data_IF_600637970468
#
_entry.id   IF_600637970468
#
_cell.length_a   1.000
_cell.length_b   1.000
_cell.length_c   1.000
_cell.angle_alpha   90.00
_cell.angle_beta   90.00
_cell.angle_gamma   90.00
#
_symmetry.space_group_name_H-M   'P 1'
#
loop_
_entity.id
_entity.type
_entity.pdbx_description
1 polymer ?
#
# COMPACT_ATOMS: atom_id res chain seq x y z
N UNK A 1 -110.60 -3.29 10.80
CA UNK A 1 -109.90 -2.59 9.38
C UNK A 1 -109.21 -1.45 9.82
N UNK A 2 -108.47 -1.77 9.55
CA UNK A 2 -107.15 -0.46 9.65
C UNK A 2 -106.16 -0.12 8.84
N UNK A 3 -105.80 0.65 8.03
CA UNK A 3 -104.71 1.15 7.12
C UNK A 3 -103.57 1.26 7.68
N UNK A 4 -102.01 1.69 6.88
CA UNK A 4 -100.98 1.39 7.17
C UNK A 4 -100.07 2.16 7.29
N UNK A 5 -98.88 1.57 8.31
CA UNK A 5 -97.73 2.70 8.04
C UNK A 5 -96.25 1.57 8.56
N UNK A 6 -95.72 1.18 7.57
CA UNK A 6 -94.56 0.82 7.44
C UNK A 6 -93.66 2.13 7.57
N UNK A 7 -92.97 2.22 8.44
CA UNK A 7 -91.60 3.50 8.21
C UNK A 7 -90.74 2.91 8.42
N UNK A 8 -89.81 2.36 7.21
CA UNK A 8 -88.48 1.69 7.46
C UNK A 8 -87.68 2.82 6.62
N UNK A 9 -86.91 4.02 7.34
CA UNK A 9 -85.90 4.70 7.33
C UNK A 9 -84.67 4.15 8.36
N UNK A 10 -83.98 3.06 8.36
CA UNK A 10 -82.96 2.54 8.26
C UNK A 10 -82.05 3.04 7.91
N UNK A 11 -81.32 3.86 7.73
CA UNK A 11 -79.61 4.82 7.54
C UNK A 11 -78.79 3.65 7.98
N UNK A 12 -77.99 2.78 6.96
CA UNK A 12 -76.73 2.56 7.31
C UNK A 12 -75.86 3.38 8.60
N UNK A 13 -74.99 2.77 9.62
CA UNK A 13 -73.92 4.00 10.46
C UNK A 13 -73.12 4.19 9.41
N UNK A 14 -72.72 5.32 9.27
CA UNK A 14 -71.46 6.22 8.73
C UNK A 14 -70.17 5.41 9.30
N UNK A 15 -69.66 4.96 8.23
CA UNK A 15 -68.31 4.05 8.53
C UNK A 15 -67.08 5.24 9.18
N UNK A 16 -66.28 4.31 10.30
CA UNK A 16 -65.66 4.91 11.07
C UNK A 16 -64.41 5.53 10.21
N UNK A 17 -64.12 7.12 10.91
CA UNK A 17 -62.76 7.78 10.67
C UNK A 17 -61.86 7.29 10.28
N UNK A 18 -61.07 7.57 8.99
CA UNK A 18 -59.99 6.91 8.84
C UNK A 18 -58.83 7.32 10.10
N UNK A 19 -58.20 6.29 10.54
CA UNK A 19 -57.06 6.33 11.44
C UNK A 19 -56.05 7.54 10.95
N UNK A 20 -55.14 7.45 11.72
CA UNK A 20 -54.24 8.86 11.43
C UNK A 20 -53.20 7.94 11.27
N UNK A 21 -52.02 8.16 9.94
CA UNK A 21 -51.73 7.75 9.22
C UNK A 21 -50.31 7.64 10.46
N UNK A 22 -49.54 6.00 10.75
CA UNK A 22 -48.68 5.99 11.70
C UNK A 22 -47.81 6.48 10.67
N UNK A 23 -46.71 7.20 11.16
CA UNK A 23 -45.52 7.69 10.90
C UNK A 23 -44.55 6.70 10.65
N UNK A 24 -43.90 6.42 9.28
CA UNK A 24 -43.26 5.33 8.81
C UNK A 24 -42.10 5.29 9.91
N UNK A 25 -41.79 4.59 10.47
CA UNK A 25 -40.24 4.39 11.52
C UNK A 25 -39.11 4.64 10.50
N UNK A 26 -38.49 5.68 10.08
CA UNK A 26 -37.86 6.00 9.41
C UNK A 26 -36.37 4.73 9.74
N UNK A 27 -36.14 3.67 8.98
CA UNK A 27 -34.90 2.78 9.59
C UNK A 27 -33.79 3.49 8.72
N UNK A 28 -32.54 3.61 9.30
CA UNK A 28 -31.16 4.38 8.90
C UNK A 28 -29.95 3.57 9.39
N UNK A 29 -29.41 3.21 8.46
CA UNK A 29 -27.77 2.19 8.62
C UNK A 29 -26.83 3.12 9.11
N UNK A 30 -26.12 3.83 9.59
CA UNK A 30 -24.73 4.37 9.77
C UNK A 30 -23.47 3.09 9.75
N UNK A 31 -22.85 3.70 8.70
CA UNK A 31 -21.75 2.86 8.79
C UNK A 31 -20.70 3.09 9.46
N UNK A 32 -20.23 4.44 10.47
CA UNK A 32 -19.58 4.74 11.11
C UNK A 32 -19.86 3.88 12.06
N UNK A 33 -21.32 3.81 12.77
CA UNK A 33 -21.45 3.54 14.56
C UNK A 33 -22.10 1.45 14.04
N UNK A 34 -21.56 1.14 12.59
CA UNK A 34 -22.01 -0.19 12.23
C UNK A 34 -23.48 -0.81 13.19
N UNK A 35 -24.32 0.05 12.80
CA UNK A 35 -25.80 0.22 13.84
C UNK A 35 -27.35 0.62 12.77
N UNK A 36 -28.28 -0.37 13.39
CA UNK A 36 -29.67 0.17 12.31
C UNK A 36 -29.57 1.18 13.07
N UNK A 37 -30.31 2.45 12.83
CA UNK A 37 -31.36 3.17 13.62
C UNK A 37 -32.64 3.39 13.67
N UNK A 38 -33.78 3.19 14.42
CA UNK A 38 -35.22 3.22 13.82
C UNK A 38 -35.91 4.89 14.26
N UNK A 39 -34.68 5.97 14.71
CA UNK A 39 -35.37 7.23 14.81
C UNK A 39 -34.99 8.22 13.57
N UNK A 40 -34.88 7.11 12.80
CA UNK A 40 -34.33 7.90 11.00
C UNK A 40 -32.55 8.44 11.78
N UNK A 41 -32.65 9.70 10.67
CA UNK A 41 -31.21 10.36 10.90
C UNK A 41 -30.95 11.16 12.74
N UNK A 42 -31.57 10.87 13.27
CA UNK A 42 -31.48 11.60 14.57
C UNK A 42 -30.00 10.90 15.58
N UNK A 43 -30.43 9.95 15.37
CA UNK A 43 -28.94 9.30 15.47
C UNK A 43 -27.64 9.90 15.52
N UNK A 44 -27.48 10.90 14.28
CA UNK A 44 -26.07 11.34 14.10
C UNK A 44 -25.32 12.60 15.28
N UNK A 45 -26.47 13.01 15.74
CA UNK A 45 -26.70 14.09 16.79
C UNK A 45 -26.60 13.50 17.98
N UNK A 46 -26.54 12.00 18.17
CA UNK A 46 -26.35 11.70 19.31
C UNK A 46 -24.98 11.97 19.75
N UNK A 47 -24.17 12.24 21.11
CA UNK A 47 -22.89 11.81 22.02
C UNK A 47 -22.05 11.22 21.41
N UNK A 48 -22.18 9.78 21.66
CA UNK A 48 -22.20 8.83 21.14
C UNK A 48 -21.51 8.64 19.65
N UNK A 49 -22.56 9.33 18.77
CA UNK A 49 -21.62 9.41 17.41
C UNK A 49 -21.07 10.14 16.88
N UNK A 50 -21.35 11.35 17.35
CA UNK A 50 -20.08 12.44 17.69
C UNK A 50 -18.70 12.23 17.87
N UNK A 51 -18.69 11.37 19.55
CA UNK A 51 -17.56 10.67 19.83
C UNK A 51 -16.15 9.65 18.88
N UNK A 52 -17.59 8.74 17.90
CA UNK A 52 -16.73 7.67 17.11
C UNK A 52 -16.48 8.44 16.39
N UNK A 53 -17.04 9.29 15.21
CA UNK A 53 -16.90 10.53 14.48
C UNK A 53 -15.47 11.11 14.33
N UNK A 54 -15.41 11.83 15.54
CA UNK A 54 -14.03 12.30 15.61
C UNK A 54 -13.05 11.30 15.94
N UNK A 55 -13.22 10.24 16.89
CA UNK A 55 -12.02 9.23 17.00
C UNK A 55 -11.55 8.49 15.33
N UNK A 56 -12.40 8.32 14.82
CA UNK A 56 -12.02 8.14 13.37
C UNK A 56 -11.18 9.39 12.38
N UNK A 57 -11.71 10.58 12.61
CA UNK A 57 -11.08 11.24 11.66
C UNK A 57 -10.11 11.96 12.33
N UNK A 58 -9.87 11.73 13.73
CA UNK A 58 -8.45 12.21 14.53
C UNK A 58 -7.46 10.89 13.97
N UNK A 59 -7.65 9.66 14.13
CA UNK A 59 -7.13 8.41 13.34
C UNK A 59 -6.32 8.66 12.24
N UNK A 60 -7.51 9.36 11.67
CA UNK A 60 -7.46 9.57 9.78
C UNK A 60 -5.93 10.63 10.06
N UNK A 61 -6.35 11.90 10.46
CA UNK A 61 -5.69 12.97 10.53
C UNK A 61 -3.95 12.63 10.89
N UNK A 62 -3.80 11.60 11.71
CA UNK A 62 -2.44 10.91 12.06
C UNK A 62 -2.10 10.40 11.16
N UNK A 63 -2.57 9.75 10.57
CA UNK A 63 -1.93 8.98 8.85
C UNK A 63 -1.92 9.85 7.67
N UNK A 64 -2.61 10.93 8.47
CA UNK A 64 -2.40 11.77 6.84
C UNK A 64 -0.97 12.92 7.55
N UNK A 65 -0.84 13.11 8.43
CA UNK A 65 0.27 14.11 8.66
C UNK A 65 1.75 12.89 8.93
N UNK A 66 1.79 11.52 9.62
CA UNK A 66 2.82 10.52 8.89
C UNK A 66 2.52 10.67 7.76
N UNK A 67 1.96 10.40 6.73
CA UNK A 67 1.83 10.49 5.60
C UNK A 67 2.92 11.35 4.68
N UNK A 68 2.56 13.07 5.65
CA UNK A 68 2.87 14.08 4.84
C UNK A 68 4.56 14.07 4.90
N UNK A 69 4.52 13.16 6.33
CA UNK A 69 6.44 13.86 6.77
C UNK A 69 7.10 12.79 5.68
N UNK A 70 6.62 11.67 4.82
CA UNK A 70 7.14 11.04 3.90
C UNK A 70 7.54 11.90 2.77
N UNK A 71 6.78 12.64 2.45
CA UNK A 71 7.11 13.65 1.28
C UNK A 71 8.40 14.26 1.45
N UNK A 72 8.47 14.21 2.49
CA UNK A 72 10.14 15.03 2.61
C UNK A 72 11.40 14.23 2.01
N UNK A 73 10.97 13.08 2.25
CA UNK A 73 12.06 11.79 2.13
C UNK A 73 11.11 10.77 1.99
N UNK A 74 11.45 10.17 0.58
CA UNK A 74 10.95 8.95 -0.15
C UNK A 74 12.05 8.17 0.02
N UNK A 75 11.61 6.84 0.80
CA UNK A 75 12.69 6.13 1.04
C UNK A 75 11.82 4.58 -0.06
N UNK A 76 12.96 4.34 -1.07
CA UNK A 76 12.75 3.12 -2.00
C UNK A 76 13.53 1.56 -1.10
N UNK A 77 12.56 0.84 -0.33
CA UNK A 77 13.24 -0.75 -0.41
C UNK A 77 12.64 -1.56 -0.94
N UNK A 78 13.44 -2.35 -0.87
CA UNK A 78 13.34 -4.25 -1.46
C UNK A 78 11.87 -4.59 -0.91
N UNK A 79 10.80 -5.55 -0.87
CA UNK A 79 9.86 -6.16 -0.93
C UNK A 79 10.93 -7.69 -0.11
N UNK A 80 10.78 -7.51 1.09
CA UNK A 80 11.03 -9.07 1.57
C UNK A 80 9.45 -10.32 1.44
N UNK A 81 9.70 -11.18 1.09
CA UNK A 81 8.98 -11.98 0.81
C UNK A 81 7.61 -12.39 1.59
N UNK A 82 8.21 -11.96 3.24
CA UNK A 82 7.44 -12.64 4.12
C UNK A 82 6.33 -11.74 4.77
N UNK A 83 6.58 -10.16 3.90
CA UNK A 83 5.68 -8.44 4.11
C UNK A 83 4.68 -8.91 3.48
N UNK A 84 3.65 -8.97 4.50
CA UNK A 84 2.35 -8.69 3.45
C UNK A 84 2.04 -7.51 3.40
N UNK A 85 1.23 -7.04 2.31
CA UNK A 85 0.40 -6.07 1.38
C UNK A 85 -0.18 -5.41 3.10
N UNK A 86 0.40 -3.83 3.93
CA UNK A 86 0.00 -3.43 4.80
C UNK A 86 -1.20 -2.66 4.42
N UNK A 87 -2.26 -2.48 4.78
CA UNK A 87 -3.73 -1.67 4.56
C UNK A 87 -4.51 -0.69 5.59
N UNK A 88 -4.48 0.51 5.41
CA UNK A 88 -4.67 1.41 6.17
C UNK A 88 -6.33 1.45 6.02
N UNK A 89 -7.21 1.65 7.14
CA UNK A 89 -8.92 1.72 6.81
C UNK A 89 -8.98 3.41 6.32
N UNK A 90 -9.93 3.72 5.13
CA UNK A 90 -9.89 5.01 5.46
C UNK A 90 -11.88 5.02 5.74
N UNK A 91 -12.03 5.93 6.40
CA UNK A 91 -13.11 5.51 7.29
C UNK A 91 -14.00 6.74 6.22
N UNK A 92 -13.22 7.50 5.47
CA UNK A 92 -14.65 8.39 4.61
C UNK A 92 -14.44 7.78 3.40
N UNK A 93 -13.74 6.66 2.61
CA UNK A 93 -14.24 6.10 1.55
C UNK A 93 -15.15 4.57 1.48
N UNK A 94 -14.75 4.28 3.09
CA UNK A 94 -15.53 2.91 3.68
C UNK A 94 -14.96 1.81 2.99
N UNK A 95 -13.15 2.06 2.41
CA UNK A 95 -12.80 0.55 2.48
C UNK A 95 -11.23 0.74 3.06
N UNK A 96 -10.56 -0.66 2.82
CA UNK A 96 -9.18 -0.55 2.64
C UNK A 96 -8.48 0.22 1.65
N UNK A 97 -7.29 0.18 2.02
CA UNK A 97 -6.42 1.24 1.24
C UNK A 97 -4.96 0.50 1.26
N UNK A 98 -4.51 0.31 -0.11
CA UNK A 98 -3.41 0.05 0.58
C UNK A 98 -2.11 1.51 0.99
N UNK A 99 -1.26 0.56 2.11
CA UNK A 99 -0.65 1.56 3.20
C UNK A 99 0.48 1.79 1.95
N UNK A 100 1.56 1.18 1.47
CA UNK A 100 2.26 1.22 1.04
C UNK A 100 2.92 1.60 -0.73
N UNK A 101 3.10 2.11 -1.61
CA UNK A 101 3.31 1.72 -2.78
C UNK A 101 4.40 0.63 -3.24
N UNK A 102 3.87 -0.38 -4.38
CA UNK A 102 4.36 -1.20 -4.50
C UNK A 102 4.73 -1.68 -6.34
N UNK A 103 5.39 -2.15 -6.32
CA UNK A 103 5.44 -2.64 -7.86
C UNK A 103 7.07 -3.37 -8.22
N UNK A 104 7.56 -4.36 -8.93
CA UNK A 104 8.36 -5.05 -8.93
C UNK A 104 8.98 -5.39 -8.08
N UNK A 105 8.41 -6.04 -7.26
CA UNK A 105 9.16 -6.14 -5.72
C UNK A 105 10.10 -5.47 -5.16
N UNK A 106 9.99 -3.81 -5.24
CA UNK A 106 9.80 -2.74 -4.41
C UNK A 106 9.11 -1.97 -3.44
N UNK A 107 9.06 -1.80 -2.70
CA UNK A 107 8.31 -0.87 -1.70
C UNK A 107 8.52 0.43 -1.68
N UNK A 108 7.42 1.44 -1.77
CA UNK A 108 7.75 2.32 -1.18
C UNK A 108 6.60 3.07 0.50
N UNK A 109 7.34 3.11 1.70
CA UNK A 109 6.44 2.48 3.03
C UNK A 109 5.49 4.40 2.67
N UNK A 110 3.71 4.52 3.00
CA UNK A 110 3.10 5.09 3.15
C UNK A 110 2.38 5.80 1.51
N UNK A 111 3.65 5.70 0.94
CA UNK A 111 2.98 6.34 -0.61
C UNK A 111 1.91 5.57 -1.18
N UNK A 112 1.32 4.66 -0.35
CA UNK A 112 -0.09 4.07 -1.16
C UNK A 112 -0.71 4.96 -0.38
N UNK A 113 -0.49 5.13 0.92
CA UNK A 113 -2.03 6.14 0.98
C UNK A 113 -1.73 7.32 0.90
N UNK A 114 -0.69 8.02 0.48
CA UNK A 114 -0.49 9.37 -0.08
C UNK A 114 -1.14 9.82 -1.36
N UNK A 115 -1.44 8.20 -2.34
CA UNK A 115 -2.03 8.40 -3.46
C UNK A 115 -3.09 8.64 -3.60
N UNK A 116 -3.50 7.86 -2.47
CA UNK A 116 -5.10 7.87 -2.29
C UNK A 116 -5.23 9.23 -1.70
N UNK A 117 -4.69 9.79 -0.19
CA UNK A 117 -5.35 10.61 -0.23
C UNK A 117 -5.32 11.99 -1.08
N UNK A 118 -4.87 12.03 -2.09
CA UNK A 118 -4.17 13.05 -3.15
C UNK A 118 -5.50 12.58 -4.18
N UNK A 119 -6.40 11.63 -4.42
CA UNK A 119 -6.93 11.08 -5.33
C UNK A 119 -7.97 11.82 -5.50
N UNK A 120 -9.06 12.34 -6.65
CA UNK A 120 -10.14 13.01 -6.68
C UNK A 120 -11.03 12.28 -5.88
N UNK A 121 -11.32 11.06 -6.36
CA UNK A 121 -12.48 10.10 -5.48
C UNK A 121 -12.33 10.20 -3.97
N UNK A 122 -11.08 9.90 -3.20
CA UNK A 122 -11.17 10.51 -1.84
C UNK A 122 -11.50 11.94 -1.80
N UNK A 123 -11.05 12.93 -2.25
CA UNK A 123 -11.53 14.25 -2.52
C UNK A 123 -13.39 14.51 -2.43
N UNK A 124 -13.87 13.61 -3.56
CA UNK A 124 -15.45 13.37 -3.47
C UNK A 124 -16.14 12.83 -2.24
N UNK A 125 -15.61 11.36 -1.99
CA UNK A 125 -15.91 10.78 -0.90
C UNK A 125 -15.86 11.34 0.49
N UNK A 126 -14.60 12.28 0.61
CA UNK A 126 -14.54 13.16 1.93
C UNK A 126 -15.21 14.02 1.88
N UNK A 127 -16.04 15.02 0.95
CA UNK A 127 -17.01 16.12 1.23
C UNK A 127 -18.23 15.23 1.18
N UNK A 128 -18.64 14.33 0.35
CA UNK A 128 -19.72 13.00 0.98
C UNK A 128 -20.19 13.37 2.19
N UNK A 129 -19.05 12.12 2.71
CA UNK A 129 -19.02 11.50 4.08
C UNK A 129 -18.94 12.57 5.45
N UNK A 130 -18.31 13.79 5.21
CA UNK A 130 -18.78 14.96 6.12
C UNK A 130 -19.97 15.37 6.29
N UNK A 131 -20.55 15.06 4.98
CA UNK A 131 -22.27 15.88 4.58
C UNK A 131 -23.40 14.87 5.40
N UNK A 132 -22.63 13.73 5.14
CA UNK A 132 -23.59 12.49 5.59
C UNK A 132 -23.55 12.13 7.19
N UNK A 133 -22.31 12.85 7.71
CA UNK A 133 -22.05 12.80 9.18
C UNK A 133 -22.78 13.76 9.63
N UNK A 134 -22.61 15.08 8.85
CA UNK A 134 -22.72 16.06 10.08
C UNK A 134 -21.74 17.04 10.50
N UNK A 135 -20.26 16.33 9.78
CA UNK A 135 -19.14 17.05 10.35
C UNK A 135 -18.71 18.63 9.92
N UNK A 136 -17.73 19.04 10.57
CA UNK A 136 -17.62 20.33 9.96
C UNK A 136 -16.67 20.31 8.57
N UNK A 137 -17.23 21.22 8.15
CA UNK A 137 -17.01 21.19 6.52
C UNK A 137 -14.95 21.69 6.26
N UNK A 138 -14.39 22.58 7.40
CA UNK A 138 -13.36 22.74 8.06
C UNK A 138 -12.39 21.47 8.20
N UNK A 139 -12.75 20.65 8.87
CA UNK A 139 -11.76 18.84 8.71
C UNK A 139 -11.32 18.75 6.91
N UNK A 140 -12.44 19.17 6.04
CA UNK A 140 -11.74 18.30 4.64
C UNK A 140 -10.25 18.70 4.56
N UNK A 141 -9.87 20.31 4.58
CA UNK A 141 -8.60 20.22 4.44
C UNK A 141 -7.68 19.63 5.20
N UNK A 142 -7.54 19.14 6.58
CA UNK A 142 -6.83 18.01 7.08
C UNK A 142 -7.05 16.80 6.66
N UNK A 143 -7.45 16.56 5.53
CA UNK A 143 -7.71 14.92 5.28
C UNK A 143 -7.89 14.96 3.79
N UNK A 144 -7.70 15.90 2.98
CA UNK A 144 -7.17 15.69 1.61
C UNK A 144 -6.24 16.26 1.28
N UNK A 145 -5.12 15.75 0.45
CA UNK A 145 -3.96 16.62 0.11
C UNK A 145 -4.72 17.33 -1.37
N UNK A 146 -3.74 18.41 -1.76
CA UNK A 146 -3.88 19.19 -2.77
C UNK A 146 -3.42 18.60 -3.93
N UNK A 147 -3.70 19.11 -5.08
CA UNK A 147 -3.65 18.57 -6.60
C UNK A 147 -1.86 18.38 -6.40
N UNK A 148 -1.50 19.61 -5.83
CA UNK A 148 -0.22 19.99 -5.83
C UNK A 148 0.70 18.88 -5.17
N UNK A 149 0.29 18.56 -3.90
CA UNK A 149 1.25 17.38 -2.97
C UNK A 149 1.00 16.02 -4.01
N UNK A 150 -0.59 15.86 -5.10
CA UNK A 150 0.26 14.86 -5.43
C UNK A 150 1.20 15.20 -6.61
N UNK A 151 1.68 15.82 -7.47
CA UNK A 151 2.50 16.23 -8.22
C UNK A 151 3.72 16.09 -7.93
N UNK A 152 3.71 16.48 -6.53
CA UNK A 152 5.45 16.36 -5.73
C UNK A 152 5.36 15.10 -5.44
N UNK A 153 4.39 14.75 -4.88
CA UNK A 153 4.83 13.00 -4.71
C UNK A 153 4.86 12.45 -6.12
N UNK A 154 4.44 12.49 -7.38
CA UNK A 154 4.55 11.53 -8.96
C UNK A 154 6.13 12.17 -8.37
N UNK A 155 6.79 13.56 -8.72
CA UNK A 155 8.20 14.06 -8.86
C UNK A 155 8.60 13.05 -7.97
N UNK A 156 9.06 12.81 -6.75
CA UNK A 156 9.66 12.45 -5.84
C UNK A 156 10.02 11.12 -5.62
N UNK A 157 9.03 10.76 -5.97
CA UNK A 157 8.53 8.94 -6.43
C UNK A 157 9.45 8.44 -7.15
N UNK A 158 9.19 9.41 -8.73
CA UNK A 158 9.97 9.14 -10.04
C UNK A 158 11.87 9.24 -9.38
N UNK A 159 12.03 10.17 -8.59
CA UNK A 159 13.67 10.20 -8.28
C UNK A 159 13.64 9.39 -7.23
N UNK A 160 13.37 8.90 -6.55
CA UNK A 160 13.70 8.26 -5.16
C UNK A 160 13.69 6.72 -6.09
N UNK A 161 13.15 6.57 -7.27
CA UNK A 161 12.73 4.70 -7.72
C UNK A 161 14.27 5.24 -8.81
N UNK A 162 14.66 6.30 -9.51
CA UNK A 162 15.39 6.05 -10.16
C UNK A 162 16.91 6.21 -9.77
N UNK A 163 16.94 6.92 -8.47
CA UNK A 163 18.54 6.56 -7.50
C UNK A 163 18.39 5.65 -6.65
N UNK A 164 17.52 4.97 -6.33
CA UNK A 164 17.48 3.43 -5.96
C UNK A 164 17.92 2.58 -7.28
N UNK A 165 17.35 2.50 -8.74
CA UNK A 165 17.96 1.92 -9.46
C UNK A 165 19.65 2.16 -9.86
N UNK A 166 19.77 3.78 -9.90
CA UNK A 166 21.31 3.33 -10.32
C UNK A 166 21.97 3.32 -8.92
N UNK A 167 21.75 3.25 -7.88
CA UNK A 167 22.41 2.09 -6.63
C UNK A 167 22.62 1.37 -7.15
N UNK A 168 21.72 0.50 -7.95
CA UNK A 168 21.98 -0.81 -7.61
C UNK A 168 22.62 -1.50 -9.01
N UNK A 169 22.47 -0.51 -9.73
CA UNK A 169 23.32 -0.58 -11.43
C UNK A 169 24.80 -0.70 -10.72
N UNK A 170 25.53 0.48 -9.78
CA UNK A 170 26.84 0.62 -9.26
C UNK A 170 27.03 -0.69 -8.64
N UNK A 171 26.20 -0.79 -7.85
CA UNK A 171 26.60 -2.17 -6.95
C UNK A 171 26.50 -3.22 -7.33
N UNK A 172 26.05 -3.84 -8.64
CA UNK A 172 26.26 -4.85 -9.37
C UNK A 172 27.87 -4.49 -10.65
N UNK A 173 27.86 -3.85 -10.86
CA UNK A 173 29.01 -2.69 -11.57
C UNK A 173 30.07 -3.38 -10.85
N UNK A 174 30.55 -2.91 -9.01
CA UNK A 174 31.23 -3.00 -8.41
C UNK A 174 31.47 -4.42 -7.58
N UNK A 175 30.20 -5.49 -8.14
CA UNK A 175 30.49 -6.69 -8.00
C UNK A 175 31.09 -7.25 -8.79
N UNK A 176 30.78 -7.22 -9.89
CA UNK A 176 31.36 -7.65 -11.08
C UNK A 176 32.90 -7.12 -11.60
N UNK A 177 32.98 -6.09 -11.07
CA UNK A 177 34.61 -5.33 -10.96
C UNK A 177 35.19 -6.34 -10.11
N UNK A 178 35.18 -7.13 -8.23
CA UNK A 178 35.59 -8.01 -7.80
C UNK A 178 35.78 -9.13 -8.43
N UNK A 179 34.47 -9.53 -9.19
CA UNK A 179 34.77 -11.19 -9.47
C UNK A 179 36.18 -10.69 -10.20
N UNK A 180 35.89 -10.36 -11.73
CA UNK A 180 37.35 -10.21 -12.66
C UNK A 180 38.71 -9.98 -11.99
N UNK A 181 38.77 -9.26 -11.00
CA UNK A 181 39.80 -9.31 -9.83
C UNK A 181 40.48 -10.29 -9.56
N UNK A 182 38.98 -11.21 -8.89
CA UNK A 182 39.59 -12.36 -7.76
C UNK A 182 39.63 -13.16 -9.08
N UNK A 183 39.29 -13.19 -10.00
CA UNK A 183 39.50 -14.46 -11.15
C UNK A 183 40.78 -14.03 -11.69
N UNK A 184 41.41 -12.84 -11.94
CA UNK A 184 43.02 -12.21 -12.38
C UNK A 184 44.11 -12.92 -11.14
N UNK A 185 44.00 -13.06 -10.02
CA UNK A 185 44.40 -13.29 -9.01
C UNK A 185 44.50 -14.48 -8.80
N UNK A 186 43.51 -15.33 -9.17
CA UNK A 186 43.84 -17.24 -9.38
C UNK A 186 44.52 -17.71 -10.60
N UNK A 187 44.13 -16.78 -11.68
CA UNK A 187 44.81 -17.42 -12.79
C UNK A 187 46.64 -16.84 -12.22
N UNK A 188 46.85 -16.10 -12.14
CA UNK A 188 47.87 -15.16 -11.71
C UNK A 188 48.57 -16.94 -10.80
N UNK A 189 48.25 -16.97 -9.69
CA UNK A 189 48.56 -18.09 -8.84
C UNK A 189 48.81 -19.42 -9.59
N UNK A 190 47.65 -19.84 -10.15
CA UNK A 190 48.16 -20.80 -10.83
C UNK A 190 49.03 -20.81 -12.22
N UNK A 191 49.18 -19.74 -12.73
CA UNK A 191 50.56 -19.79 -13.60
C UNK A 191 51.68 -19.60 -12.83
N UNK A 192 51.95 -18.83 -11.76
CA UNK A 192 53.01 -18.89 -11.02
C UNK A 192 53.44 -20.25 -10.34
N UNK A 193 52.47 -21.18 -10.03
CA UNK A 193 52.43 -22.51 -9.87
C UNK A 193 53.05 -23.98 -10.71
N UNK A 194 52.85 -23.32 -12.16
CA UNK A 194 52.84 -23.77 -13.08
C UNK A 194 54.46 -23.68 -13.71
N UNK A 195 54.43 -21.96 -13.66
CA UNK A 195 56.14 -22.08 -14.01
C UNK A 195 57.34 -22.69 -12.67
N UNK A 196 56.78 -22.91 -11.55
CA UNK A 196 57.71 -23.51 -10.84
C UNK A 196 58.07 -25.00 -10.84
N UNK A 197 56.50 -25.54 -11.44
CA UNK A 197 56.91 -26.97 -11.24
C UNK A 197 57.37 -27.04 -12.95
N UNK A 198 57.67 -26.28 -13.82
CA UNK A 198 58.20 -25.94 -15.03
C UNK A 198 60.30 -26.23 -15.37
N UNK A 199 60.72 -25.57 -13.74
CA UNK A 199 62.06 -25.76 -13.96
C UNK A 199 62.34 -26.94 -14.63
N UNK A 200 63.54 -27.04 -15.51
CA UNK A 200 63.91 -28.22 -16.12
C UNK A 200 64.91 -29.09 -15.30
N UNK A 201 64.50 -30.15 -15.48
CA UNK A 201 65.59 -31.19 -15.25
C UNK A 201 66.84 -31.42 -16.36
N UNK A 202 67.53 -30.61 -16.24
CA UNK A 202 68.68 -30.84 -16.78
C UNK A 202 70.12 -30.80 -16.25
N UNK A 203 70.80 -31.46 -16.77
CA UNK A 203 71.94 -32.31 -15.80
C UNK A 203 71.83 -33.53 -15.13
N UNK A 204 72.61 -34.69 -15.38
CA UNK A 204 74.00 -34.99 -16.30
C UNK A 204 73.40 -36.09 -17.18
N UNK A 205 73.62 -36.37 -18.01
CA UNK A 205 74.24 -37.14 -19.10
C UNK A 205 75.99 -37.82 -18.94
N UNK A 206 76.15 -38.40 -18.12
CA UNK A 206 77.40 -39.27 -18.86
C UNK A 206 77.98 -39.37 -19.95
N UNK A 207 78.97 -38.47 -20.24
CA UNK A 207 79.57 -37.92 -21.26
C UNK A 207 80.40 -39.66 -21.89
N UNK A 208 80.67 -39.98 -23.48
CA UNK A 208 81.60 -41.17 -23.67
C UNK A 208 82.54 -41.19 -23.08
N UNK A 209 83.16 -42.65 -22.81
CA UNK A 209 84.52 -43.29 -22.96
C UNK A 209 84.25 -44.25 -24.19
N UNK A 210 85.25 -43.69 -24.88
CA UNK A 210 85.00 -44.78 -25.92
C UNK A 210 86.49 -45.17 -26.17
N UNK A 211 87.22 -46.45 -26.69
CA UNK A 211 88.25 -46.91 -26.69
C UNK A 211 88.52 -47.96 -25.71
N UNK A 212 88.43 -49.30 -25.55
CA UNK A 212 89.55 -50.13 -26.41
C UNK A 212 89.35 -51.59 -26.89
N UNK A 213 89.61 -51.51 -28.19
CA UNK A 213 90.28 -53.27 -28.88
C UNK A 213 89.35 -53.98 -29.01
N UNK A 214 89.08 -54.95 -30.16
CA UNK A 214 88.83 -56.11 -30.19
C UNK A 214 90.59 -56.73 -30.34
N UNK A 215 90.35 -57.80 -30.58
CA UNK A 215 90.41 -59.53 -30.58
C UNK A 215 91.10 -61.18 -29.88
N UNK A 216 90.83 -62.01 -30.22
CA UNK A 216 90.12 -62.87 -30.36
C UNK A 216 90.14 -63.83 -29.42
N UNK A 217 89.34 -64.76 -29.49
CA UNK A 217 88.98 -66.27 -30.10
C UNK A 217 87.32 -66.62 -29.73
#
# INVERSE_FOLDING_TARGET
LSPPFVNRSDSPPSSPPPLPPVPAMAVHYCSLCRRTSFTGRRHLYSTGHRRRLREALEKLQEEVAAAQEVLRDVVVVREEAAEHERKVWCPCCGHAVPRDWRRGGLAVPQAGLLQHLAGPEHRRETARFLRENRAEAALRERLVLSEEDRGRLAVVLAEALGNYEEQEEERIQQIAASIREAERRQRDTVQAALQVGAEPLLCAGPAALSSTATPPR
#
